data_IF_683825212869
#
_entry.id   IF_683825212869
#
_cell.length_a   1.000
_cell.length_b   1.000
_cell.length_c   1.000
_cell.angle_alpha   90.00
_cell.angle_beta   90.00
_cell.angle_gamma   90.00
#
_symmetry.space_group_name_H-M   'P 1'
#
loop_
_entity.id
_entity.type
_entity.pdbx_description
1 polymer ?
#
# COMPACT_ATOMS: atom_id res chain seq x y z
N UNK A 1 -12.76 38.61 21.68
CA UNK A 1 -12.55 37.35 22.43
C UNK A 1 -11.41 36.24 21.49
N UNK A 2 -10.47 36.10 21.71
CA UNK A 2 -9.56 35.31 20.93
C UNK A 2 -9.94 33.65 21.77
N UNK A 3 -10.11 33.29 20.88
CA UNK A 3 -10.58 31.59 21.30
C UNK A 3 -9.60 30.63 22.34
N UNK A 4 -9.59 30.15 23.03
CA UNK A 4 -8.66 28.69 23.16
C UNK A 4 -7.52 28.30 22.76
N UNK A 5 -6.18 27.89 22.78
CA UNK A 5 -5.23 28.06 22.23
C UNK A 5 -5.34 26.13 21.61
N UNK A 6 -5.21 26.50 20.01
CA UNK A 6 -5.07 24.81 19.59
C UNK A 6 -4.08 23.99 20.32
N UNK A 7 -4.41 23.49 21.32
CA UNK A 7 -3.09 22.21 21.74
C UNK A 7 -3.54 21.05 20.39
N UNK A 8 -2.19 20.39 20.27
CA UNK A 8 -2.04 19.43 19.17
C UNK A 8 -1.11 18.61 20.13
N UNK A 9 -1.90 17.28 20.50
CA UNK A 9 -0.65 15.55 20.92
C UNK A 9 -1.11 14.61 19.79
N UNK A 10 -0.09 13.76 19.67
CA UNK A 10 -0.21 12.58 19.23
C UNK A 10 1.21 11.65 19.72
N UNK A 11 0.59 10.46 19.81
CA UNK A 11 1.36 9.69 21.28
C UNK A 11 2.47 8.67 19.83
N UNK A 12 2.33 9.14 18.63
CA UNK A 12 3.10 8.41 17.75
C UNK A 12 3.42 9.02 16.89
N UNK A 13 4.96 8.84 16.04
CA UNK A 13 5.74 9.24 14.65
C UNK A 13 5.14 8.55 13.39
N UNK A 14 4.28 9.76 12.94
CA UNK A 14 3.74 9.33 11.62
C UNK A 14 3.86 9.78 10.09
N UNK A 15 3.91 9.96 9.34
CA UNK A 15 4.17 10.26 7.88
C UNK A 15 3.20 11.22 7.04
N UNK A 16 3.66 12.24 6.21
CA UNK A 16 3.00 13.40 5.50
C UNK A 16 3.92 13.21 4.04
N UNK A 17 2.90 13.76 3.14
CA UNK A 17 3.55 14.32 2.58
C UNK A 17 4.65 15.69 2.89
N UNK A 18 5.70 16.32 2.21
CA UNK A 18 6.22 17.72 2.82
C UNK A 18 5.96 18.45 1.55
N UNK A 19 6.51 19.22 1.90
CA UNK A 19 6.55 20.95 0.86
C UNK A 19 7.17 20.47 -0.10
N UNK A 20 8.29 19.57 -0.19
CA UNK A 20 8.60 18.86 -1.37
C UNK A 20 8.44 17.65 -1.53
N UNK A 21 7.42 17.77 -1.68
CA UNK A 21 6.41 16.31 -2.22
C UNK A 21 6.85 14.84 -2.12
N UNK A 22 7.98 14.52 -1.28
CA UNK A 22 8.18 13.57 -0.03
C UNK A 22 6.93 12.97 0.58
N UNK A 23 7.50 11.36 0.89
CA UNK A 23 6.98 11.12 2.12
C UNK A 23 7.72 11.55 3.48
N UNK A 24 7.68 12.09 4.26
CA UNK A 24 8.11 12.24 5.47
C UNK A 24 7.66 12.15 7.03
N UNK A 25 8.67 11.41 7.79
CA UNK A 25 8.18 11.12 8.73
C UNK A 25 8.29 12.46 10.25
N UNK A 26 6.99 12.86 10.80
CA UNK A 26 6.98 13.63 11.83
C UNK A 26 7.02 12.92 13.04
N UNK A 27 7.78 13.70 14.51
CA UNK A 27 7.83 12.72 15.95
C UNK A 27 6.73 12.75 16.49
N UNK A 28 6.65 12.45 17.90
CA UNK A 28 5.82 12.33 18.43
C UNK A 28 5.11 13.98 18.99
N UNK A 29 4.10 14.65 19.08
CA UNK A 29 3.63 15.63 19.36
C UNK A 29 4.14 17.27 18.46
N UNK A 30 4.77 16.39 16.96
CA UNK A 30 4.73 17.35 15.90
C UNK A 30 3.52 17.56 14.69
N UNK A 31 3.10 18.46 14.96
CA UNK A 31 1.94 18.97 13.81
C UNK A 31 2.89 18.36 12.40
N UNK A 32 1.62 17.89 11.46
CA UNK A 32 2.33 17.20 10.18
C UNK A 32 1.12 18.40 8.92
N UNK A 33 1.75 19.31 8.21
CA UNK A 33 1.10 19.87 6.86
C UNK A 33 1.26 19.30 5.94
N UNK A 34 0.35 18.88 5.15
CA UNK A 34 0.20 17.86 4.12
C UNK A 34 0.18 19.26 2.99
N UNK A 35 0.82 18.40 2.17
CA UNK A 35 1.31 19.22 0.44
C UNK A 35 0.65 18.30 -0.61
N UNK A 36 0.37 18.30 -1.55
CA UNK A 36 0.09 18.03 -2.82
C UNK A 36 1.50 17.26 -3.42
N UNK A 37 1.81 15.90 -3.63
CA UNK A 37 2.66 15.68 -3.85
C UNK A 37 3.10 15.84 -5.54
N UNK A 38 2.56 16.30 -6.16
CA UNK A 38 2.52 16.85 -7.25
C UNK A 38 2.46 18.33 -7.39
N UNK A 39 1.87 19.07 -7.10
CA UNK A 39 1.58 20.02 -6.84
C UNK A 39 2.14 21.22 -6.71
N UNK A 40 2.57 20.40 -4.69
CA UNK A 40 2.95 20.93 -3.80
C UNK A 40 2.25 21.83 -2.95
N UNK A 41 0.96 22.07 -3.88
CA UNK A 41 -0.15 22.90 -2.68
C UNK A 41 -0.08 22.06 -1.40
N UNK A 42 0.10 23.64 -0.58
CA UNK A 42 -0.57 23.27 0.88
C UNK A 42 -1.78 22.98 0.80
N UNK A 43 -2.18 21.86 1.65
CA UNK A 43 -3.56 21.15 1.93
C UNK A 43 -3.93 21.40 3.08
N UNK A 44 -2.69 21.97 4.19
CA UNK A 44 -3.00 22.53 5.73
C UNK A 44 -2.55 21.63 6.92
N UNK A 45 -3.04 21.33 7.25
CA UNK A 45 -2.66 21.01 9.04
C UNK A 45 -3.47 19.43 8.15
N UNK A 46 -2.65 18.20 8.56
CA UNK A 46 -3.68 16.74 8.48
C UNK A 46 -4.22 16.53 9.69
N UNK A 47 -5.35 16.24 9.39
CA UNK A 47 -6.23 15.85 11.08
C UNK A 47 -6.38 14.27 10.64
N UNK A 48 -6.20 13.12 10.62
CA UNK A 48 -6.45 11.98 10.71
C UNK A 48 -6.50 11.01 11.76
N UNK A 49 -7.71 9.82 11.60
CA UNK A 49 -7.80 8.98 12.61
C UNK A 49 -6.50 7.95 13.32
N UNK A 50 -6.41 7.74 14.22
CA UNK A 50 -5.87 7.10 15.10
C UNK A 50 -5.56 5.42 14.12
N UNK A 51 -5.00 5.13 13.31
CA UNK A 51 -4.23 3.73 12.76
C UNK A 51 -2.85 3.22 13.42
N UNK A 52 -2.81 2.18 12.89
CA UNK A 52 -1.90 0.96 13.39
C UNK A 52 -1.09 0.22 12.26
N UNK A 53 -0.19 0.81 11.77
CA UNK A 53 0.17 -0.63 10.55
C UNK A 53 0.79 -2.07 11.42
N UNK A 54 0.08 -2.86 10.76
CA UNK A 54 0.11 -4.18 11.09
C UNK A 54 1.14 -4.96 10.64
N UNK A 55 2.11 -4.90 9.41
CA UNK A 55 2.92 -5.45 8.85
C UNK A 55 4.43 -4.62 9.18
N UNK A 56 5.26 -5.31 9.49
CA UNK A 56 6.56 -5.23 9.65
C UNK A 56 7.43 -5.27 8.66
N UNK A 57 8.61 -3.96 8.73
CA UNK A 57 9.46 -4.56 7.23
C UNK A 57 8.42 -4.07 6.12
N UNK A 58 7.67 -3.38 6.31
CA UNK A 58 6.50 -3.12 5.29
C UNK A 58 6.91 -2.41 3.64
N UNK A 59 8.51 -1.92 3.93
CA UNK A 59 9.15 -1.80 2.58
C UNK A 59 10.39 -2.96 2.38
N UNK A 60 10.67 -3.76 2.87
CA UNK A 60 11.57 -4.42 3.01
C UNK A 60 11.37 -6.23 2.17
N UNK A 61 10.84 -6.39 1.35
CA UNK A 61 10.11 -7.11 0.63
C UNK A 61 10.75 -8.15 0.40
N UNK A 62 12.37 -7.79 0.30
CA UNK A 62 13.17 -8.89 0.14
C UNK A 62 13.08 -10.20 1.40
N UNK A 63 12.98 -9.11 2.66
CA UNK A 63 13.07 -10.10 3.61
C UNK A 63 12.24 -11.04 4.18
N UNK A 64 12.92 -11.67 5.23
CA UNK A 64 12.08 -13.26 5.21
C UNK A 64 10.15 -12.98 6.01
N UNK A 65 9.84 -12.36 6.55
CA UNK A 65 8.32 -11.37 6.53
C UNK A 65 7.79 -11.59 5.43
N UNK A 66 8.78 -11.64 4.59
CA UNK A 66 7.64 -12.17 3.26
C UNK A 66 7.97 -13.11 2.78
N UNK A 67 6.94 -13.66 2.54
CA UNK A 67 6.25 -15.05 1.84
C UNK A 67 6.59 -15.13 0.18
N UNK A 68 7.27 -15.23 -0.47
CA UNK A 68 7.52 -15.52 -2.03
C UNK A 68 7.09 -16.82 -2.65
N UNK A 69 6.43 -16.76 -3.60
CA UNK A 69 6.09 -17.81 -4.57
C UNK A 69 6.59 -17.49 -6.09
N UNK A 70 7.51 -18.52 -6.69
CA UNK A 70 7.30 -18.09 -8.42
C UNK A 70 8.43 -16.93 -8.54
N UNK A 71 8.68 -16.18 -8.19
CA UNK A 71 9.42 -14.84 -8.11
C UNK A 71 11.02 -14.99 -7.18
N UNK A 72 11.45 -13.70 -7.65
CA UNK A 72 12.57 -12.97 -6.44
C UNK A 72 12.37 -11.36 -5.85
N UNK A 73 13.60 -11.05 -5.53
CA UNK A 73 13.17 -9.40 -5.41
C UNK A 73 14.71 -9.14 -5.30
N UNK A 74 14.58 -7.89 -5.83
CA UNK A 74 15.94 -6.81 -6.05
C UNK A 74 15.98 -5.74 -5.24
N UNK A 75 16.19 -5.78 -3.78
CA UNK A 75 16.51 -4.89 -2.50
C UNK A 75 16.68 -3.53 -3.31
N UNK A 76 16.30 -2.68 -2.63
CA UNK A 76 16.62 -0.81 -3.15
C UNK A 76 16.81 -1.16 -4.47
N UNK A 77 16.25 -1.36 -5.17
CA UNK A 77 16.23 -1.20 -6.90
C UNK A 77 15.94 0.48 -7.34
N UNK A 78 15.48 1.05 -6.95
CA UNK A 78 15.03 2.48 -7.49
C UNK A 78 14.67 3.45 -6.24
N UNK A 79 14.78 5.02 -6.41
CA UNK A 79 14.29 5.59 -5.56
C UNK A 79 12.55 5.96 -5.13
N UNK A 80 12.69 5.55 -3.73
CA UNK A 80 11.09 5.47 -3.25
C UNK A 80 9.95 6.95 -3.20
N UNK A 81 8.79 6.76 -2.78
CA UNK A 81 8.33 8.28 -2.85
C UNK A 81 8.72 9.16 -1.48
N UNK A 82 9.48 8.67 -0.73
CA UNK A 82 10.19 9.09 0.53
C UNK A 82 11.68 9.76 0.39
N UNK A 83 12.25 9.66 -0.90
CA UNK A 83 13.37 10.33 -1.76
C UNK A 83 14.07 9.20 -1.56
N UNK A 84 14.55 8.35 -0.90
CA UNK A 84 15.50 7.33 -0.80
C UNK A 84 15.22 6.19 -1.50
N UNK A 85 16.35 5.34 -1.70
CA UNK A 85 16.70 4.53 -2.86
C UNK A 85 16.40 3.14 -2.15
N UNK A 86 15.23 2.96 -1.40
CA UNK A 86 14.60 1.84 -1.03
C UNK A 86 13.82 1.13 -1.71
N UNK A 87 12.79 1.69 -2.71
CA UNK A 87 12.44 0.61 -3.59
C UNK A 87 12.44 -0.62 -3.95
N UNK A 88 12.23 -1.52 -3.34
CA UNK A 88 12.17 -2.83 -4.09
C UNK A 88 11.52 -2.95 -5.29
N UNK A 89 11.97 -4.06 -6.05
CA UNK A 89 11.70 -4.33 -7.24
C UNK A 89 11.11 -6.05 -7.54
N UNK A 90 9.93 -6.23 -7.82
CA UNK A 90 9.63 -7.61 -8.00
C UNK A 90 10.26 -8.24 -8.94
N UNK A 91 10.87 -9.60 -9.36
CA UNK A 91 10.72 -10.25 -10.56
C UNK A 91 10.71 -10.94 -10.60
N UNK A 92 9.56 -11.23 -11.69
CA UNK A 92 8.54 -12.58 -11.99
C UNK A 92 9.31 -14.04 -12.29
N UNK A 93 8.74 -15.15 -11.82
CA UNK A 93 9.82 -16.59 -12.43
C UNK A 93 8.91 -16.66 -14.17
N UNK A 94 9.67 -17.63 -14.55
CA UNK A 94 8.77 -18.30 -15.66
C UNK A 94 8.10 -19.44 -15.39
N UNK A 95 7.63 -19.94 -14.00
CA UNK A 95 6.67 -20.98 -14.09
C UNK A 95 5.36 -20.38 -13.68
N UNK A 96 4.65 -21.06 -14.61
CA UNK A 96 2.97 -21.34 -13.85
C UNK A 96 3.04 -20.70 -12.61
N UNK A 97 2.52 -19.93 -11.70
CA UNK A 97 2.07 -19.47 -10.58
C UNK A 97 2.73 -18.30 -10.29
N UNK A 98 1.83 -17.34 -9.34
CA UNK A 98 2.10 -15.97 -9.20
C UNK A 98 3.35 -15.64 -8.45
N UNK A 99 3.86 -14.61 -8.57
CA UNK A 99 4.76 -13.75 -8.06
C UNK A 99 3.90 -13.00 -7.06
N UNK A 100 3.77 -14.36 -5.88
CA UNK A 100 2.89 -13.85 -4.94
C UNK A 100 3.79 -13.28 -3.73
N UNK A 101 3.72 -11.91 -3.11
CA UNK A 101 3.96 -11.12 -1.92
C UNK A 101 2.93 -11.98 -0.25
N UNK A 102 2.86 -12.92 -0.06
CA UNK A 102 2.32 -12.64 1.39
C UNK A 102 3.32 -12.02 2.45
N UNK A 103 2.21 -11.44 3.16
CA UNK A 103 2.27 -10.82 4.72
C UNK A 103 2.87 -11.49 5.48
N UNK A 104 3.39 -11.81 6.74
CA UNK A 104 2.95 -12.02 7.93
C UNK A 104 2.14 -12.63 7.90
N UNK A 105 1.54 -13.20 8.77
CA UNK A 105 -0.20 -13.41 8.73
C UNK A 105 -0.23 -12.80 10.82
N UNK A 106 -1.53 -11.46 10.68
CA UNK A 106 -2.15 -10.96 11.00
C UNK A 106 -3.52 -11.07 11.76
N UNK A 107 -3.56 -10.63 13.21
CA UNK A 107 -4.75 -11.04 13.87
C UNK A 107 -5.83 -10.16 13.34
N UNK A 108 -6.87 -10.71 12.46
CA UNK A 108 -7.93 -9.99 11.86
C UNK A 108 -9.03 -10.57 12.96
N UNK A 109 -10.03 -9.85 13.40
CA UNK A 109 -11.42 -9.52 13.94
C UNK A 109 -12.67 -9.14 13.18
N UNK A 110 -13.20 -10.57 13.42
CA UNK A 110 -14.72 -10.49 12.42
C UNK A 110 -15.54 -8.78 13.02
N UNK A 111 -15.86 -8.95 11.46
CA UNK A 111 -16.77 -7.28 11.86
C UNK A 111 -15.90 -5.74 11.36
N UNK A 112 -14.61 -6.04 11.64
CA UNK A 112 -13.32 -5.07 11.58
C UNK A 112 -12.81 -4.86 10.12
N UNK A 113 -13.06 -3.56 9.58
CA UNK A 113 -12.26 -3.15 8.55
C UNK A 113 -10.39 -3.54 8.40
N UNK A 114 -10.02 -3.94 7.65
CA UNK A 114 -8.45 -3.60 6.96
C UNK A 114 -8.16 -3.84 5.71
N UNK A 115 -7.32 -2.31 5.74
CA UNK A 115 -6.94 -1.48 4.38
C UNK A 115 -5.44 -1.88 4.13
N UNK A 116 -5.45 -2.71 2.96
CA UNK A 116 -3.96 -3.04 2.06
C UNK A 116 -3.88 -1.75 1.42
N UNK A 117 -2.24 -0.76 1.65
CA UNK A 117 -1.92 -0.10 1.18
C UNK A 117 -0.32 -0.44 0.32
N UNK A 118 -0.46 0.36 -0.93
CA UNK A 118 1.25 0.09 -1.76
C UNK A 118 1.68 1.18 -2.15
N UNK A 119 2.81 1.44 -2.04
CA UNK A 119 3.50 2.35 -3.24
C UNK A 119 3.63 1.69 -4.37
N UNK A 120 3.24 1.75 -5.52
CA UNK A 120 3.65 0.86 -6.67
C UNK A 120 4.15 1.96 -7.75
N UNK A 121 5.48 1.60 -8.99
CA UNK A 121 5.24 1.99 -9.61
C UNK A 121 5.83 1.12 -11.21
N UNK A 122 5.47 1.24 -11.96
CA UNK A 122 6.03 0.33 -13.38
C UNK A 122 7.25 0.37 -13.69
N UNK A 123 8.07 -0.85 -13.61
CA UNK A 123 8.87 -1.39 -13.92
C UNK A 123 8.91 -2.29 -15.50
N UNK A 124 8.70 -3.34 -15.71
CA UNK A 124 8.38 -4.28 -16.77
C UNK A 124 6.88 -4.50 -16.74
N UNK A 125 6.08 -4.76 -15.91
CA UNK A 125 4.72 -5.04 -16.07
C UNK A 125 4.16 -3.87 -16.01
N UNK A 126 2.65 -3.61 -16.67
CA UNK A 126 1.75 -2.57 -16.18
C UNK A 126 0.36 -2.69 -15.29
N UNK A 127 0.59 -4.01 -14.91
CA UNK A 127 -0.23 -4.32 -13.67
C UNK A 127 0.14 -5.19 -12.59
N UNK A 128 -0.71 -4.65 -11.46
CA UNK A 128 -0.28 -5.37 -10.30
C UNK A 128 -1.81 -5.13 -9.50
N UNK A 129 -1.72 -6.18 -9.06
CA UNK A 129 -2.85 -6.64 -7.92
C UNK A 129 -2.72 -6.67 -6.61
N UNK A 130 -3.78 -6.35 -5.92
CA UNK A 130 -3.87 -6.54 -4.77
C UNK A 130 -5.19 -7.42 -3.75
N UNK A 131 -5.26 -8.12 -3.35
CA UNK A 131 -5.52 -9.31 -3.06
C UNK A 131 -5.60 -9.64 -1.56
N UNK A 132 -7.27 -9.62 -1.01
CA UNK A 132 -7.74 -10.11 0.04
C UNK A 132 -7.79 -11.42 0.29
N UNK A 133 -6.75 -12.45 0.67
CA UNK A 133 -7.39 -13.55 0.50
C UNK A 133 -7.99 -14.49 2.56
N UNK A 134 -8.16 -13.18 3.53
CA UNK A 134 -8.48 -13.37 4.46
C UNK A 134 -9.47 -14.17 4.86
N UNK A 135 -9.78 -15.43 4.98
CA UNK A 135 -10.66 -16.33 5.25
C UNK A 135 -11.42 -16.60 3.84
N UNK A 136 -10.39 -16.79 2.75
CA UNK A 136 -10.98 -17.22 1.82
C UNK A 136 -12.07 -16.27 0.99
N UNK A 137 -12.27 -14.83 1.84
CA UNK A 137 -13.02 -13.91 0.74
C UNK A 137 -12.79 -13.67 -0.71
N UNK A 138 -11.55 -13.82 -1.23
CA UNK A 138 -10.93 -13.41 -2.39
C UNK A 138 -11.46 -12.45 -3.19
N UNK A 139 -11.43 -11.11 -2.46
CA UNK A 139 -11.39 -9.52 -2.99
C UNK A 139 -10.13 -8.85 -3.25
N UNK A 140 -10.44 -8.81 -4.57
CA UNK A 140 -9.31 -8.17 -5.01
C UNK A 140 -9.23 -6.95 -6.55
N UNK A 141 -7.89 -6.43 -6.68
CA UNK A 141 -8.24 -5.33 -7.79
C UNK A 141 -6.76 -5.63 -8.41
N UNK A 142 -7.04 -5.66 -9.49
CA UNK A 142 -5.68 -5.26 -10.85
C UNK A 142 -6.08 -4.14 -11.22
N UNK A 143 -4.85 -2.77 -11.18
CA UNK A 143 -4.42 -1.79 -11.35
C UNK A 143 -3.49 -1.51 -12.35
N UNK A 144 -3.54 -0.27 -13.46
CA UNK A 144 -2.69 -0.28 -14.26
C UNK A 144 -1.84 0.48 -13.77
N UNK A 145 -0.27 0.52 -13.28
CA UNK A 145 0.79 1.26 -13.53
C UNK A 145 1.12 2.95 -14.29
N UNK A 146 0.78 2.69 -15.68
CA UNK A 146 0.54 3.54 -16.42
C UNK A 146 0.01 4.39 -16.35
N UNK A 147 -1.40 4.22 -15.73
CA UNK A 147 -2.67 4.93 -15.99
C UNK A 147 -2.87 5.51 -14.14
N UNK A 148 -2.44 4.77 -13.62
CA UNK A 148 -3.32 4.07 -12.17
C UNK A 148 -4.98 3.61 -12.39
N UNK A 149 -5.31 3.50 -13.34
CA UNK A 149 -6.80 2.93 -13.75
C UNK A 149 -7.24 1.84 -13.05
N UNK A 150 -8.32 1.38 -12.51
CA UNK A 150 -8.72 0.16 -12.50
C UNK A 150 -8.73 -0.69 -13.87
N UNK A 151 -8.33 -1.89 -13.79
CA UNK A 151 -8.46 -2.64 -14.53
C UNK A 151 -9.28 -3.58 -14.38
N UNK A 152 -9.94 -4.40 -13.33
CA UNK A 152 -11.08 -5.29 -13.11
C UNK A 152 -10.64 -5.81 -11.66
N UNK A 153 -12.08 -6.29 -11.20
CA UNK A 153 -11.62 -7.15 -9.49
C UNK A 153 -10.88 -8.48 -10.32
N UNK A 154 -10.18 -9.27 -9.77
CA UNK A 154 -9.59 -10.31 -9.76
C UNK A 154 -10.93 -11.48 -9.53
N UNK A 155 -11.42 -11.65 -8.34
CA UNK A 155 -12.56 -12.46 -8.07
C UNK A 155 -13.72 -11.58 -7.31
N UNK A 156 -13.97 -11.35 -6.67
CA UNK A 156 -14.93 -10.19 -5.54
C UNK A 156 -14.42 -8.85 -5.61
N UNK A 157 -14.90 -8.17 -5.73
CA UNK A 157 -14.54 -6.53 -5.23
C UNK A 157 -14.31 -6.19 -3.85
N UNK A 158 -13.48 -5.59 -3.39
CA UNK A 158 -13.19 -5.26 -1.42
C UNK A 158 -14.27 -4.05 -1.46
N UNK A 159 -14.54 -3.59 -0.39
CA UNK A 159 -15.22 -3.35 0.06
C UNK A 159 -15.52 -1.42 -0.37
N UNK A 160 -13.79 -1.18 -0.55
CA UNK A 160 -13.21 0.22 -1.42
C UNK A 160 -12.17 -0.17 -1.96
N UNK A 161 -11.80 0.95 -2.70
CA UNK A 161 -10.27 0.55 -3.21
C UNK A 161 -10.07 1.84 -3.67
N UNK A 162 -8.69 2.06 -3.89
CA UNK A 162 -8.31 3.70 -4.70
C UNK A 162 -6.77 3.32 -5.52
N UNK A 163 -6.65 4.58 -6.44
CA UNK A 163 -5.37 4.93 -6.96
C UNK A 163 -5.48 6.34 -6.84
N UNK A 164 -3.81 6.62 -6.43
CA UNK A 164 -3.60 8.01 -6.17
C UNK A 164 -2.04 8.11 -6.38
N UNK A 165 -1.88 9.04 -7.61
CA UNK A 165 -0.87 9.37 -7.99
C UNK A 165 0.41 10.11 -7.26
N UNK A 166 1.69 9.80 -6.86
CA UNK A 166 2.15 10.44 -6.00
C UNK A 166 3.43 11.27 -6.45
N UNK A 167 3.23 10.80 -7.78
CA UNK A 167 4.71 11.59 -8.80
C UNK A 167 5.58 10.67 -9.08
N UNK A 168 6.18 10.82 -9.70
CA UNK A 168 7.33 10.45 -10.30
C UNK A 168 7.08 9.14 -10.69
N UNK A 169 5.66 8.17 -11.59
CA UNK A 169 5.44 7.39 -11.52
C UNK A 169 5.38 6.41 -10.78
N UNK A 170 5.04 6.86 -9.52
CA UNK A 170 4.45 6.17 -8.18
C UNK A 170 2.95 6.30 -8.10
N UNK A 171 2.59 5.35 -7.58
CA UNK A 171 1.09 5.13 -6.97
C UNK A 171 0.77 4.90 -5.90
N UNK A 172 0.17 5.39 -5.06
CA UNK A 172 -0.38 4.87 -4.17
C UNK A 172 -1.45 4.07 -3.88
N UNK A 173 -1.99 2.74 -4.12
CA UNK A 173 -3.45 1.73 -4.46
C UNK A 173 -3.53 1.27 -2.87
N UNK A 174 -4.93 1.06 -2.96
CA UNK A 174 -5.31 0.59 -1.76
C UNK A 174 -6.78 -0.17 -2.42
N UNK A 175 -6.38 -1.45 -0.89
CA UNK A 175 -7.80 -2.24 -0.74
C UNK A 175 -8.25 -2.23 0.28
N UNK A 176 -9.58 -1.98 0.57
CA UNK A 176 -10.20 -2.05 1.98
C UNK A 176 -11.56 -2.86 2.04
N UNK A 177 -11.32 -4.15 3.18
CA UNK A 177 -12.30 -5.08 3.39
C UNK A 177 -12.65 -5.23 4.95
N UNK A 178 -13.82 -5.41 5.00
CA UNK A 178 -14.26 -5.86 6.44
C UNK A 178 -14.29 -7.57 6.21
N UNK A 179 -13.10 -7.67 7.52
CA UNK A 179 -12.89 -9.34 7.91
C UNK A 179 -14.23 -10.17 8.29
N UNK A 180 -14.59 -11.14 7.90
CA UNK A 180 -15.88 -11.95 8.25
C UNK A 180 -15.85 -12.45 9.46
N UNK A 181 -14.80 -13.19 9.79
CA UNK A 181 -14.44 -13.59 10.92
C UNK A 181 -12.91 -13.32 11.94
N UNK A 182 -12.92 -13.69 12.68
CA UNK A 182 -11.63 -13.82 13.78
C UNK A 182 -10.77 -15.01 13.41
N UNK A 183 -10.03 -14.60 12.85
CA UNK A 183 -8.85 -15.27 11.71
C UNK A 183 -7.55 -14.80 11.54
N UNK A 184 -6.68 -15.55 11.05
CA UNK A 184 -5.69 -15.01 9.99
C UNK A 184 -5.80 -14.30 9.37
N UNK A 185 -5.47 -13.15 8.96
CA UNK A 185 -5.27 -11.87 7.93
C UNK A 185 -4.64 -12.28 6.70
N UNK A 186 -4.65 -12.66 5.13
CA UNK A 186 -3.75 -12.38 4.03
C UNK A 186 -4.32 -11.17 3.18
N UNK A 187 -3.35 -10.57 3.23
CA UNK A 187 -3.15 -9.54 1.81
C UNK A 187 -2.00 -10.12 0.51
N UNK A 188 -2.09 -9.86 -0.45
CA UNK A 188 -1.64 -10.40 -1.24
C UNK A 188 -1.43 -8.96 -2.49
N UNK A 189 0.06 -8.91 -3.02
CA UNK A 189 0.40 -7.79 -3.89
C UNK A 189 0.95 -8.73 -4.52
N UNK A 190 1.00 -8.95 -6.00
CA UNK A 190 1.69 -8.99 -7.25
C UNK A 190 1.60 -8.55 -8.64
N UNK A 191 2.65 -8.40 -9.01
CA UNK A 191 2.62 -7.74 -10.52
C UNK A 191 2.43 -8.67 -11.59
N UNK A 192 1.57 -8.91 -12.73
CA UNK A 192 1.46 -9.47 -13.90
C UNK A 192 1.86 -8.46 -15.59
N UNK A 193 1.74 -9.43 -16.59
CA UNK A 193 2.31 -8.94 -17.92
C UNK A 193 1.03 -9.14 -18.60
N UNK A 194 -0.19 -9.73 -17.90
CA UNK A 194 -1.38 -9.65 -18.49
C UNK A 194 -2.62 -9.19 -18.08
N UNK A 195 -3.55 -8.86 -18.62
CA UNK A 195 -4.90 -8.01 -17.97
C UNK A 195 -6.01 -8.98 -17.69
N UNK A 196 -5.92 -10.56 -18.23
CA UNK A 196 -6.90 -11.19 -18.54
C UNK A 196 -6.31 -12.13 -17.24
N UNK A 197 -5.55 -12.35 -16.79
CA UNK A 197 -5.09 -13.40 -15.61
C UNK A 197 -6.28 -13.24 -14.37
N UNK A 198 -6.91 -13.98 -13.92
CA UNK A 198 -8.11 -14.25 -13.44
C UNK A 198 -7.91 -14.94 -11.43
N UNK A 199 -6.32 -15.74 -12.02
CA UNK A 199 -6.66 -17.06 -10.90
C UNK A 199 -4.85 -16.02 -10.36
N UNK A 200 -5.62 -15.88 -8.81
CA UNK A 200 -5.06 -16.05 -7.39
C UNK A 200 -5.16 -17.16 -7.07
N UNK A 201 -3.90 -18.46 -7.03
CA UNK A 201 -3.70 -19.67 -6.55
C UNK A 201 -5.11 -19.68 -5.52
#
# INVERSE_FOLDING_TARGET
>A
MVGPPIEFSRGSTATFVGSNGLIQSAANNVPRFDYDPITLACRGLLIEESRTNLVTRSQEFDNSVWARANMTVSANATTAPDGTNTADKQILGTTAGLGIWMQTPYAATSGVAYTCSVYAKKAEYNNVVLYDGTNGQNKGVMFDLTTGAFVKNLFNAPDSYSSTNVGNGWWRLTITSVSPATTTGSFFIFATPTSTQNNAL
#
